data_IF_839212829499
#
_entry.id   IF_839212829499
#
_cell.length_a   1.000
_cell.length_b   1.000
_cell.length_c   1.000
_cell.angle_alpha   90.00
_cell.angle_beta   90.00
_cell.angle_gamma   90.00
#
_symmetry.space_group_name_H-M   'P 1'
#
loop_
_entity.id
_entity.type
_entity.pdbx_description
1 polymer ?
#
# COMPACT_ATOMS: atom_id res chain seq x y z
N UNK A 1 -5.56 12.38 11.51
CA UNK A 1 -5.06 12.11 12.83
C UNK A 1 -3.84 10.62 13.10
N UNK A 2 -4.67 9.61 12.99
CA UNK A 2 -3.30 8.47 12.88
C UNK A 2 -3.01 8.02 11.37
N UNK A 3 -3.57 8.60 10.16
CA UNK A 3 -3.07 8.50 9.74
C UNK A 3 -2.23 9.49 8.84
N UNK A 4 -2.42 10.78 8.99
CA UNK A 4 -1.39 11.83 9.46
C UNK A 4 -0.15 11.50 9.78
N UNK A 5 0.00 11.15 11.39
CA UNK A 5 1.02 10.54 12.29
C UNK A 5 2.11 9.52 11.31
N UNK A 6 0.97 8.66 11.20
CA UNK A 6 2.02 7.67 10.00
C UNK A 6 2.85 8.30 9.09
N UNK A 7 2.28 9.36 8.09
CA UNK A 7 2.73 9.63 6.64
C UNK A 7 3.79 10.57 7.59
N UNK A 8 3.84 11.25 8.62
CA UNK A 8 4.86 12.35 8.95
C UNK A 8 5.95 11.62 10.15
N UNK A 9 5.79 10.63 10.42
CA UNK A 9 6.46 9.64 11.26
C UNK A 9 7.34 8.94 9.60
N UNK A 10 7.00 8.69 8.72
CA UNK A 10 7.79 8.00 7.34
C UNK A 10 8.49 8.71 6.70
N UNK A 11 8.18 10.04 6.76
CA UNK A 11 8.55 11.32 6.42
C UNK A 11 10.00 12.09 7.19
N UNK A 12 10.00 11.93 8.41
CA UNK A 12 10.49 11.89 9.34
C UNK A 12 11.94 11.13 9.56
N UNK A 13 11.77 10.04 9.57
CA UNK A 13 12.58 8.73 9.20
C UNK A 13 13.46 8.44 8.29
N UNK A 14 12.59 8.89 6.85
CA UNK A 14 13.32 9.12 5.25
C UNK A 14 14.11 10.39 5.70
N UNK A 15 13.90 11.70 6.44
CA UNK A 15 14.45 12.99 6.00
C UNK A 15 15.80 12.82 7.30
N UNK A 16 15.66 11.68 8.25
CA UNK A 16 16.71 11.49 9.05
C UNK A 16 18.06 11.77 8.76
N UNK A 17 18.61 10.98 8.05
CA UNK A 17 20.17 11.11 7.11
C UNK A 17 20.51 12.74 6.67
N UNK A 18 19.56 13.48 5.81
CA UNK A 18 19.33 14.58 5.79
C UNK A 18 19.47 15.89 7.11
N UNK A 19 18.60 15.55 7.86
CA UNK A 19 18.57 16.60 8.92
C UNK A 19 19.84 16.22 9.79
N UNK A 20 20.10 14.69 9.96
CA UNK A 20 21.89 14.67 10.43
C UNK A 20 23.23 15.25 9.55
N UNK A 21 23.21 14.82 8.52
CA UNK A 21 24.01 15.62 7.67
C UNK A 21 24.50 17.72 8.11
N UNK A 22 22.85 18.12 8.23
CA UNK A 22 23.24 19.49 8.54
C UNK A 22 23.13 20.08 9.77
N UNK A 23 23.13 19.18 10.47
CA UNK A 23 23.09 19.53 11.86
C UNK A 23 21.39 19.79 12.45
N UNK A 24 20.55 20.06 11.75
CA UNK A 24 19.19 20.94 11.75
C UNK A 24 17.93 20.06 12.57
N UNK A 25 17.93 19.58 13.64
CA UNK A 25 17.32 18.73 14.33
C UNK A 25 15.71 18.89 14.45
N UNK A 26 15.63 20.27 14.82
CA UNK A 26 14.86 20.98 15.62
C UNK A 26 13.62 20.83 14.93
N UNK A 27 13.61 21.84 14.06
CA UNK A 27 12.06 21.98 13.10
C UNK A 27 11.18 20.81 12.94
N UNK A 28 11.81 20.01 11.92
CA UNK A 28 11.13 18.52 11.62
C UNK A 28 10.94 17.68 12.81
N UNK A 29 11.41 17.98 14.46
CA UNK A 29 11.21 16.83 14.78
C UNK A 29 10.02 17.56 15.88
N UNK A 30 9.78 19.06 16.30
CA UNK A 30 8.84 20.06 16.98
C UNK A 30 7.93 19.46 16.43
N UNK A 31 7.80 19.79 15.06
CA UNK A 31 6.29 19.51 14.14
C UNK A 31 5.76 17.79 14.57
N UNK A 32 6.68 17.01 13.96
CA UNK A 32 6.33 15.65 14.58
C UNK A 32 5.68 15.29 16.09
N UNK A 33 6.86 15.86 17.02
CA UNK A 33 6.37 16.17 18.75
C UNK A 33 5.07 16.61 19.17
N UNK A 34 4.98 18.00 18.12
CA UNK A 34 3.75 18.33 18.54
C UNK A 34 2.10 17.63 18.01
N UNK A 35 2.66 16.98 16.86
CA UNK A 35 1.36 15.83 16.05
C UNK A 35 1.37 14.55 17.21
N UNK A 36 1.98 14.39 17.83
CA UNK A 36 2.01 12.96 18.75
C UNK A 36 1.24 13.80 19.81
N UNK A 37 1.80 14.74 20.38
CA UNK A 37 0.80 15.09 21.60
C UNK A 37 -0.34 15.07 21.24
N UNK A 38 -0.54 16.17 19.97
CA UNK A 38 -2.24 16.22 19.75
C UNK A 38 -2.97 15.10 19.64
N UNK A 39 -2.50 14.31 18.94
CA UNK A 39 -3.01 13.16 18.54
C UNK A 39 -3.24 11.99 19.63
N UNK A 40 -2.55 12.44 20.69
CA UNK A 40 -2.71 11.72 22.04
C UNK A 40 -3.70 12.32 22.61
N UNK A 41 -3.65 13.85 22.92
CA UNK A 41 -4.78 13.98 23.32
C UNK A 41 -6.33 14.53 22.92
N UNK A 42 -6.07 14.08 21.35
CA UNK A 42 -7.52 13.55 20.82
C UNK A 42 -8.36 12.30 21.69
N UNK A 43 -6.97 11.44 21.48
CA UNK A 43 -7.57 10.30 21.79
C UNK A 43 -7.75 9.75 23.48
N UNK A 44 -7.08 10.70 24.17
CA UNK A 44 -7.50 10.65 25.45
C UNK A 44 -8.40 11.16 25.40
N UNK A 45 -9.29 12.41 24.72
CA UNK A 45 -10.61 12.86 25.04
C UNK A 45 -11.43 11.71 24.65
N UNK A 46 -11.16 11.49 23.48
CA UNK A 46 -12.07 10.52 22.64
C UNK A 46 -12.66 9.15 24.07
N UNK A 47 -11.35 9.11 24.16
CA UNK A 47 -11.35 7.60 24.84
C UNK A 47 -12.02 7.90 26.52
N UNK A 48 -11.54 9.03 27.39
CA UNK A 48 -12.35 9.60 28.10
C UNK A 48 -13.86 9.53 28.71
N UNK A 49 -14.52 10.43 27.17
CA UNK A 49 -15.66 10.40 26.72
C UNK A 49 -16.49 9.27 26.43
N UNK A 50 -15.61 8.41 25.82
CA UNK A 50 -16.30 7.04 25.64
C UNK A 50 -16.20 5.83 27.06
N UNK A 51 -15.25 6.04 27.53
CA UNK A 51 -15.16 4.85 28.65
C UNK A 51 -16.24 5.65 30.26
N UNK A 52 -16.31 6.44 30.45
CA UNK A 52 -17.32 7.15 31.10
C UNK A 52 -18.66 6.80 30.48
N UNK A 53 -19.31 7.23 29.40
CA UNK A 53 -20.49 6.28 29.29
C UNK A 53 -20.58 5.16 29.13
N UNK A 54 -19.76 4.40 28.73
CA UNK A 54 -19.49 2.55 28.56
C UNK A 54 -19.58 2.01 30.46
N UNK A 55 -18.69 2.81 31.01
CA UNK A 55 -18.99 1.97 32.54
C UNK A 55 -20.16 2.02 33.31
N UNK A 56 -20.50 3.49 32.59
CA UNK A 56 -22.30 3.42 33.10
C UNK A 56 -23.29 2.80 32.36
N UNK A 57 -23.22 2.50 31.43
CA UNK A 57 -24.41 1.30 30.65
C UNK A 57 -23.76 -0.06 30.95
N UNK A 58 -22.66 -0.61 31.26
CA UNK A 58 -21.96 -1.59 31.56
C UNK A 58 -22.73 -1.88 32.88
N UNK A 59 -22.36 -0.96 34.17
CA UNK A 59 -23.02 -0.97 35.76
C UNK A 59 -24.28 -1.49 35.89
N UNK A 60 -25.05 -0.62 34.57
CA UNK A 60 -26.45 -0.50 34.77
C UNK A 60 -26.58 -2.19 34.47
N UNK A 61 -26.39 -2.16 33.13
CA UNK A 61 -26.62 -3.56 32.36
C UNK A 61 -26.50 -4.66 33.35
N UNK A 62 -24.77 -4.92 34.22
CA UNK A 62 -24.78 -5.71 35.17
C UNK A 62 -25.62 -5.79 36.18
N UNK A 63 -25.97 -5.00 36.94
CA UNK A 63 -26.87 -4.60 37.86
C UNK A 63 -28.08 -4.40 37.88
N UNK A 64 -28.79 -5.53 36.66
CA UNK A 64 -30.13 -5.73 36.41
C UNK A 64 -30.67 -6.62 37.65
N UNK A 65 -30.16 -7.28 38.58
CA UNK A 65 -30.11 -8.32 39.44
C UNK A 65 -30.68 -7.16 40.57
N UNK A 66 -29.19 -6.18 41.17
CA UNK A 66 -30.16 -5.66 42.59
C UNK A 66 -31.84 -4.40 42.15
N UNK A 67 -31.86 -4.21 40.53
CA UNK A 67 -32.80 -3.88 40.19
C UNK A 67 -34.09 -4.72 40.59
N UNK A 68 -34.37 -6.13 40.19
CA UNK A 68 -35.05 -7.07 40.55
C UNK A 68 -35.66 -7.09 41.90
N UNK A 69 -34.44 -6.89 42.44
CA UNK A 69 -34.93 -6.93 44.48
C UNK A 69 -35.58 -5.84 44.69
N UNK A 70 -35.85 -4.80 44.75
CA UNK A 70 -36.78 -4.27 45.21
C UNK A 70 -38.34 -4.49 44.72
N UNK A 71 -37.97 -4.43 43.29
CA UNK A 71 -39.44 -5.00 42.12
C UNK A 71 -40.02 -6.04 42.32
N UNK A 72 -39.02 -6.95 43.17
CA UNK A 72 -40.00 -8.50 43.51
C UNK A 72 -40.45 -8.21 44.53
N UNK A 73 -39.92 -7.54 45.77
CA UNK A 73 -40.70 -7.35 47.11
C UNK A 73 -41.66 -6.51 47.13
N UNK A 74 -41.91 -5.55 46.34
CA UNK A 74 -43.56 -4.64 46.19
C UNK A 74 -44.56 -5.56 45.23
N UNK A 75 -43.78 -6.47 44.57
CA UNK A 75 -44.94 -7.65 43.59
C UNK A 75 -45.32 -8.67 44.23
N UNK A 76 -44.45 -9.33 45.26
CA UNK A 76 -44.76 -9.71 46.64
C UNK A 76 -45.79 -8.88 47.38
N UNK A 77 -45.61 -7.83 47.81
CA UNK A 77 -46.42 -6.83 49.06
C UNK A 77 -47.70 -6.67 48.44
N UNK A 78 -47.92 -6.25 46.80
CA UNK A 78 -49.01 -6.12 46.33
C UNK A 78 -50.16 -7.70 45.72
N UNK A 79 -49.20 -8.52 45.22
CA UNK A 79 -50.08 -10.04 44.46
C UNK A 79 -49.93 -10.82 45.25
N UNK A 80 -49.49 -11.33 46.15
CA UNK A 80 -49.88 -12.09 47.46
C UNK A 80 -49.13 -13.85 46.81
N UNK A 81 -48.94 -13.77 45.71
CA UNK A 81 -48.03 -14.99 44.95
C UNK A 81 -46.48 -14.79 45.11
N UNK A 82 -45.93 -15.44 46.37
CA UNK A 82 -44.64 -15.41 46.34
C UNK A 82 -44.10 -16.56 45.21
N UNK A 83 -44.54 -17.98 45.04
CA UNK A 83 -44.25 -18.46 44.62
C UNK A 83 -43.87 -18.48 42.42
N UNK A 84 -44.41 -17.41 42.16
CA UNK A 84 -44.52 -16.78 40.95
C UNK A 84 -43.77 -15.77 40.74
N UNK A 85 -43.48 -14.83 41.97
CA UNK A 85 -42.41 -13.83 41.89
C UNK A 85 -41.33 -14.27 42.12
N UNK A 86 -41.01 -15.22 42.86
CA UNK A 86 -39.79 -16.08 42.65
C UNK A 86 -39.05 -16.47 41.67
N UNK A 87 -40.25 -17.05 41.29
CA UNK A 87 -39.57 -17.71 39.65
C UNK A 87 -39.08 -17.05 38.77
N UNK A 88 -40.47 -15.86 38.31
CA UNK A 88 -40.08 -14.47 38.08
C UNK A 88 -38.90 -13.75 37.64
N UNK A 89 -38.64 -13.56 39.06
CA UNK A 89 -37.11 -12.78 39.28
C UNK A 89 -35.90 -13.80 39.08
N UNK A 90 -36.25 -15.36 38.92
CA UNK A 90 -34.72 -16.25 38.72
C UNK A 90 -34.61 -16.54 37.70
N UNK A 91 -35.57 -16.29 36.43
CA UNK A 91 -35.65 -16.16 35.19
C UNK A 91 -35.08 -15.33 34.81
N UNK A 92 -35.18 -14.05 35.62
CA UNK A 92 -34.55 -12.48 34.90
C UNK A 92 -33.55 -12.45 35.02
N UNK A 93 -33.24 -13.07 36.64
CA UNK A 93 -31.30 -13.11 37.09
C UNK A 93 -30.84 -13.92 36.11
N UNK A 94 -31.02 -14.72 35.83
CA UNK A 94 -30.52 -16.01 34.63
C UNK A 94 -30.81 -15.11 33.08
N UNK A 95 -31.27 -14.13 32.75
CA UNK A 95 -31.79 -13.87 31.33
C UNK A 95 -31.08 -12.54 31.45
N UNK A 96 -30.99 -11.65 32.43
CA UNK A 96 -30.43 -10.24 32.19
C UNK A 96 -29.25 -10.09 31.93
N UNK A 97 -27.91 -10.53 32.10
CA UNK A 97 -26.63 -10.81 31.62
C UNK A 97 -26.43 -10.66 30.72
N UNK A 98 -27.35 -12.12 30.25
CA UNK A 98 -26.85 -12.49 28.85
C UNK A 98 -27.59 -11.59 27.86
N UNK A 99 -28.45 -10.78 27.75
CA UNK A 99 -29.16 -9.89 26.91
C UNK A 99 -27.60 -8.36 27.19
N UNK A 100 -27.70 -8.21 28.09
CA UNK A 100 -25.88 -7.22 28.12
C UNK A 100 -25.16 -7.35 27.40
N UNK A 101 -24.55 -8.51 27.44
CA UNK A 101 -23.45 -9.42 26.64
C UNK A 101 -23.89 -9.65 25.03
N UNK A 102 -25.03 -9.60 24.96
CA UNK A 102 -25.71 -9.50 23.05
C UNK A 102 -25.31 -7.90 22.81
N UNK A 103 -25.82 -7.37 23.59
CA UNK A 103 -25.68 -5.98 22.82
C UNK A 103 -24.40 -5.76 22.69
N UNK A 104 -23.46 -5.55 23.54
CA UNK A 104 -22.06 -5.68 23.55
C UNK A 104 -21.35 -6.14 22.29
N UNK A 105 -21.89 -7.80 22.22
CA UNK A 105 -21.46 -8.18 20.82
C UNK A 105 -21.49 -7.69 19.30
N UNK A 106 -23.29 -7.01 19.78
CA UNK A 106 -23.90 -6.57 18.51
C UNK A 106 -23.01 -5.31 17.98
N UNK A 107 -22.42 -4.73 19.11
CA UNK A 107 -21.60 -3.19 18.85
C UNK A 107 -20.21 -3.10 18.10
N UNK A 108 -20.17 -4.53 19.06
CA UNK A 108 -18.02 -5.00 18.22
C UNK A 108 -18.53 -5.61 16.68
N UNK A 109 -19.47 -6.19 16.24
CA UNK A 109 -19.88 -6.64 15.20
C UNK A 109 -19.87 -5.47 14.03
N UNK A 110 -20.58 -4.17 14.78
CA UNK A 110 -21.08 -3.18 13.83
C UNK A 110 -19.55 -2.39 13.40
N UNK A 111 -18.86 -2.93 14.17
CA UNK A 111 -17.39 -2.01 14.79
C UNK A 111 -16.42 -2.70 13.62
N UNK A 112 -16.60 -3.60 13.79
CA UNK A 112 -15.53 -4.66 12.77
C UNK A 112 -16.15 -5.07 11.36
N UNK A 113 -17.51 -4.49 11.07
CA UNK A 113 -18.14 -4.47 9.97
C UNK A 113 -17.82 -2.85 9.15
N UNK A 114 -17.27 -2.05 9.98
CA UNK A 114 -17.04 -0.71 9.43
C UNK A 114 -15.55 -0.54 9.10
N UNK A 115 -14.36 -1.04 9.85
CA UNK A 115 -13.79 -1.76 9.57
C UNK A 115 -13.24 -2.48 8.43
N UNK A 116 -13.81 -3.54 8.14
CA UNK A 116 -13.47 -4.25 7.40
C UNK A 116 -14.05 -4.07 5.74
N UNK A 117 -15.20 -2.99 5.79
CA UNK A 117 -15.84 -1.84 4.59
C UNK A 117 -14.89 -0.62 4.27
N UNK A 118 -13.76 -0.41 5.40
CA UNK A 118 -12.93 0.76 4.85
C UNK A 118 -11.86 0.04 4.35
N UNK A 119 -10.99 -1.34 4.53
CA UNK A 119 -10.20 -2.21 4.16
C UNK A 119 -10.79 -2.67 2.35
N UNK A 120 -12.02 -2.75 2.01
CA UNK A 120 -12.72 -3.16 1.25
C UNK A 120 -12.44 -1.94 -0.14
N UNK A 121 -12.96 -0.65 0.40
CA UNK A 121 -12.90 0.57 -0.18
C UNK A 121 -11.31 0.56 -0.54
N UNK A 122 -10.31 0.29 0.37
CA UNK A 122 -9.04 0.57 -0.25
C UNK A 122 -8.43 -0.61 -1.22
N UNK A 123 -8.79 -1.75 -1.16
CA UNK A 123 -8.70 -2.71 -1.54
C UNK A 123 -9.29 -2.49 -3.48
N UNK A 124 -10.13 -2.09 -3.50
CA UNK A 124 -11.55 -1.98 -4.53
C UNK A 124 -10.39 -0.44 -5.28
N UNK A 125 -10.31 0.23 -4.31
CA UNK A 125 -9.74 1.66 -5.21
C UNK A 125 -8.30 1.14 -6.03
N UNK A 126 -7.44 -0.04 -5.36
CA UNK A 126 -6.46 -0.33 -6.10
C UNK A 126 -6.43 -1.36 -7.20
N UNK A 127 -7.30 -2.20 -7.06
CA UNK A 127 -8.29 -2.56 -8.10
C UNK A 127 -8.94 -2.47 -9.11
N UNK A 128 -8.88 -1.12 -9.18
CA UNK A 128 -10.10 -0.02 -9.96
C UNK A 128 -9.51 0.68 -10.72
N UNK A 129 -7.75 0.59 -10.74
CA UNK A 129 -6.68 1.00 -11.49
C UNK A 129 -6.88 0.60 -13.15
N UNK A 130 -7.24 1.34 -14.18
CA UNK A 130 -7.42 1.04 -15.06
C UNK A 130 -6.11 0.34 -15.89
N UNK A 131 -6.05 -0.86 -15.87
CA UNK A 131 -5.35 -2.07 -16.59
C UNK A 131 -4.86 -1.09 -18.00
N UNK A 132 -3.62 -1.18 -18.56
CA UNK A 132 -3.51 -0.52 -19.49
C UNK A 132 -3.94 -1.46 -20.75
N UNK A 133 -5.32 -1.05 -21.56
CA UNK A 133 -5.69 -1.91 -22.80
C UNK A 133 -4.60 -1.88 -23.74
N UNK A 134 -4.09 -3.29 -23.78
CA UNK A 134 -2.77 -3.70 -24.52
C UNK A 134 -3.70 -4.12 -26.25
N UNK A 135 -2.99 -4.21 -27.24
CA UNK A 135 -3.49 -4.98 -28.46
C UNK A 135 -2.68 -6.56 -28.62
N UNK A 136 -2.88 -6.86 -29.74
CA UNK A 136 -2.48 -8.05 -30.29
C UNK A 136 -1.55 -8.07 -30.93
N UNK A 137 -1.01 -7.02 -31.43
CA UNK A 137 0.25 -6.99 -32.40
C UNK A 137 1.68 -7.56 -31.85
N UNK A 138 2.34 -7.57 -32.76
CA UNK A 138 4.30 -8.36 -32.44
C UNK A 138 4.88 -7.61 -33.58
N UNK A 139 6.18 -7.38 -33.45
CA UNK A 139 7.06 -6.80 -34.45
C UNK A 139 8.18 -7.88 -34.03
N UNK A 140 8.69 -7.70 -34.98
CA UNK A 140 10.31 -8.52 -35.05
C UNK A 140 11.63 -7.17 -34.70
N UNK A 141 10.91 -6.50 -35.19
CA UNK A 141 12.11 -5.22 -35.20
C UNK A 141 11.77 -4.25 -33.38
N UNK A 142 12.78 -3.87 -33.50
CA UNK A 142 12.86 -3.10 -31.83
C UNK A 142 13.56 -1.64 -31.84
N UNK A 143 13.34 -0.73 -33.49
CA UNK A 143 13.67 0.47 -33.51
C UNK A 143 12.55 1.35 -32.55
N UNK A 144 12.86 2.19 -31.91
CA UNK A 144 11.66 3.09 -31.24
C UNK A 144 11.83 4.47 -32.04
N UNK A 145 10.41 5.22 -32.42
CA UNK A 145 10.15 6.43 -32.34
C UNK A 145 8.93 6.96 -32.21
N UNK A 146 9.17 8.29 -31.21
CA UNK A 146 8.38 9.26 -30.53
C UNK A 146 8.06 10.30 -31.54
N UNK A 147 6.75 10.31 -31.84
CA UNK A 147 6.15 11.72 -32.31
C UNK A 147 5.32 12.28 -31.82
N UNK A 148 5.43 13.76 -31.32
CA UNK A 148 5.29 14.78 -31.38
C UNK A 148 4.42 14.17 -29.86
N UNK A 149 5.21 13.53 -28.92
CA UNK A 149 4.75 13.28 -27.55
C UNK A 149 5.02 14.06 -26.88
N UNK A 150 3.76 14.81 -26.09
CA UNK A 150 3.61 15.33 -24.71
C UNK A 150 2.95 14.85 -23.48
N UNK A 151 3.67 15.21 -22.84
CA UNK A 151 3.19 14.02 -21.14
C UNK A 151 3.39 14.91 -19.91
N UNK A 152 1.93 14.56 -18.91
CA UNK A 152 1.97 15.41 -17.97
C UNK A 152 1.62 14.05 -16.83
N UNK A 153 2.50 14.26 -15.49
CA UNK A 153 2.16 13.40 -13.92
C UNK A 153 1.52 14.76 -13.58
N UNK A 154 0.13 13.92 -13.54
CA UNK A 154 -1.32 15.03 -13.29
C UNK A 154 -1.09 15.79 -14.02
N UNK A 155 -1.15 17.22 -13.12
CA UNK A 155 -1.48 18.92 -13.98
C UNK A 155 0.07 19.38 -14.38
N UNK A 156 0.88 18.66 -13.70
CA UNK A 156 2.23 19.01 -14.19
C UNK A 156 2.87 18.90 -15.52
N UNK A 157 3.17 19.73 -16.84
CA UNK A 157 3.23 19.49 -17.46
C UNK A 157 5.39 19.01 -17.83
N UNK A 158 5.65 18.03 -17.96
CA UNK A 158 6.65 17.15 -18.12
C UNK A 158 7.59 17.08 -19.42
N UNK A 159 6.94 17.02 -20.51
CA UNK A 159 6.99 16.59 -21.60
C UNK A 159 6.28 17.32 -22.79
N UNK A 160 6.97 18.40 -23.75
CA UNK A 160 6.41 19.34 -24.53
C UNK A 160 6.30 18.53 -26.31
N UNK A 161 5.93 18.11 -26.63
CA UNK A 161 5.79 18.21 -28.39
C UNK A 161 7.36 17.07 -29.03
N UNK A 162 7.51 16.38 -27.68
CA UNK A 162 8.97 15.18 -28.09
C UNK A 162 8.98 14.71 -29.45
N UNK A 163 9.84 14.59 -30.36
CA UNK A 163 9.88 13.86 -31.36
C UNK A 163 11.25 13.30 -31.74
N UNK A 164 11.90 11.77 -31.61
CA UNK A 164 13.19 11.25 -32.35
C UNK A 164 12.63 10.04 -32.43
N UNK A 165 14.12 9.56 -33.19
CA UNK A 165 13.79 7.77 -33.73
C UNK A 165 15.13 7.40 -33.40
N UNK A 166 15.38 6.08 -32.84
CA UNK A 166 16.84 6.01 -32.57
C UNK A 166 16.12 3.86 -33.77
N UNK A 167 17.14 4.05 -33.65
CA UNK A 167 17.05 2.61 -35.29
C UNK A 167 17.76 1.51 -34.11
N UNK A 168 17.69 0.35 -35.07
CA UNK A 168 18.08 -0.80 -34.18
C UNK A 168 19.41 -0.80 -34.29
N UNK A 169 19.98 -1.06 -33.13
CA UNK A 169 21.97 -1.09 -32.86
C UNK A 169 21.95 0.56 -32.41
N UNK A 170 21.25 1.22 -32.78
CA UNK A 170 21.63 2.56 -32.35
C UNK A 170 22.15 3.31 -30.82
N UNK A 171 23.06 3.48 -30.79
CA UNK A 171 23.18 4.00 -28.86
C UNK A 171 22.57 5.83 -28.86
N UNK A 172 21.69 5.91 -28.45
CA UNK A 172 21.11 7.36 -27.74
C UNK A 172 21.48 7.21 -26.00
N UNK A 173 22.14 8.95 -25.93
CA UNK A 173 22.27 9.17 -24.71
C UNK A 173 21.03 10.58 -24.67
N UNK A 174 20.40 10.67 -23.53
CA UNK A 174 19.80 11.68 -23.19
C UNK A 174 20.18 12.42 -22.51
N UNK A 175 20.61 14.06 -22.66
CA UNK A 175 21.34 14.82 -21.98
C UNK A 175 20.44 16.01 -21.96
N UNK A 176 20.54 16.58 -20.34
CA UNK A 176 19.83 17.78 -20.03
C UNK A 176 19.98 17.98 -18.57
N UNK A 177 19.56 18.99 -17.63
CA UNK A 177 19.59 19.34 -16.79
C UNK A 177 18.53 18.02 -15.82
N UNK A 178 18.84 18.09 -14.60
CA UNK A 178 18.09 17.26 -13.82
C UNK A 178 16.27 17.88 -13.72
N UNK A 179 15.38 17.27 -13.71
CA UNK A 179 14.11 17.44 -14.07
C UNK A 179 13.80 17.61 -15.81
N UNK A 180 14.97 17.51 -16.58
CA UNK A 180 13.98 17.76 -18.25
C UNK A 180 13.58 16.17 -18.75
N UNK A 181 13.15 15.56 -18.03
CA UNK A 181 12.23 14.75 -18.20
C UNK A 181 12.91 13.36 -19.32
N UNK A 182 14.13 13.15 -18.95
CA UNK A 182 14.82 12.38 -19.58
C UNK A 182 14.36 11.00 -18.99
N UNK A 183 14.01 10.50 -17.60
CA UNK A 183 13.56 9.23 -16.83
C UNK A 183 11.89 9.28 -17.23
N UNK A 184 11.62 10.25 -17.70
CA UNK A 184 10.26 9.90 -18.11
C UNK A 184 10.24 9.74 -19.48
N UNK A 185 11.09 9.79 -20.76
CA UNK A 185 10.91 9.56 -22.03
C UNK A 185 11.10 8.06 -21.28
N UNK A 186 12.16 7.69 -20.95
CA UNK A 186 12.90 6.19 -20.41
C UNK A 186 11.40 5.48 -20.47
N UNK A 187 10.64 5.85 -19.29
CA UNK A 187 9.65 5.43 -18.90
C UNK A 187 8.27 5.19 -19.92
N UNK A 188 8.16 6.51 -20.28
CA UNK A 188 7.01 6.22 -21.59
C UNK A 188 7.22 5.11 -22.70
N UNK A 189 8.72 5.39 -22.91
CA UNK A 189 8.98 3.97 -23.74
C UNK A 189 8.89 2.52 -23.32
N UNK A 190 8.64 2.25 -22.09
CA UNK A 190 8.86 0.85 -21.34
C UNK A 190 7.29 1.01 -21.40
N UNK A 191 6.10 1.85 -21.99
CA UNK A 191 5.21 1.95 -21.49
C UNK A 191 4.86 1.75 -20.21
N UNK A 192 5.17 2.43 -18.80
CA UNK A 192 4.95 2.86 -17.45
C UNK A 192 4.19 3.48 -17.12
N UNK A 193 3.89 4.63 -18.63
CA UNK A 193 2.90 5.32 -17.98
C UNK A 193 2.18 5.53 -20.15
N UNK A 194 0.66 5.94 -19.66
CA UNK A 194 0.10 5.87 -21.37
C UNK A 194 0.29 7.42 -21.54
N UNK A 195 0.61 7.84 -22.33
CA UNK A 195 0.61 9.33 -23.07
C UNK A 195 -0.67 9.43 -23.87
N UNK A 196 -1.13 10.99 -23.52
CA UNK A 196 -2.58 11.52 -23.77
C UNK A 196 -2.15 12.22 -25.11
N UNK A 197 -1.22 12.22 -25.87
CA UNK A 197 -0.82 13.10 -27.14
C UNK A 197 0.33 12.65 -27.59
N UNK A 198 0.54 12.59 -28.75
CA UNK A 198 1.85 12.11 -29.68
C UNK A 198 1.47 10.51 -29.49
N UNK A 199 2.15 9.79 -30.45
CA UNK A 199 2.27 7.97 -30.69
C UNK A 199 4.06 7.95 -30.22
N UNK A 200 4.08 6.71 -29.98
CA UNK A 200 5.30 5.90 -29.58
C UNK A 200 4.78 4.57 -30.23
N UNK A 201 6.48 4.25 -30.84
CA UNK A 201 6.27 3.26 -31.91
C UNK A 201 7.76 2.42 -31.73
N UNK A 202 7.51 1.04 -31.45
CA UNK A 202 8.56 -0.06 -31.43
C UNK A 202 8.19 -0.94 -32.28
N UNK A 203 9.24 -1.08 -33.24
CA UNK A 203 9.34 -1.76 -34.71
C UNK A 203 8.18 -1.45 -35.39
N UNK A 204 8.00 0.01 -35.75
CA UNK A 204 6.88 0.20 -36.47
C UNK A 204 5.50 0.12 -36.17
N UNK A 205 5.45 -0.65 -35.13
CA UNK A 205 4.22 -0.50 -34.10
C UNK A 205 4.05 0.33 -33.09
N UNK A 206 2.71 1.37 -32.87
CA UNK A 206 1.76 1.86 -31.62
C UNK A 206 2.35 0.95 -30.52
N UNK A 207 2.62 1.51 -29.57
CA UNK A 207 3.06 1.02 -28.11
C UNK A 207 1.60 0.27 -27.57
N UNK A 208 0.83 0.98 -27.96
CA UNK A 208 -1.13 0.33 -27.20
C UNK A 208 -1.26 -0.92 -28.35
N UNK A 209 -1.11 -0.67 -29.23
CA UNK A 209 -1.59 -1.71 -29.91
C UNK A 209 -0.56 -3.48 -29.97
N UNK A 210 0.49 -3.36 -29.28
CA UNK A 210 1.44 -4.67 -29.04
C UNK A 210 0.40 -5.41 -27.93
N UNK A 211 0.62 -6.44 -28.12
CA UNK A 211 0.55 -7.69 -26.96
C UNK A 211 1.68 -7.45 -25.92
N UNK A 212 0.98 -7.35 -24.89
CA UNK A 212 1.79 -7.32 -23.59
C UNK A 212 2.90 -7.54 -23.34
N UNK A 213 2.95 -9.24 -23.12
CA UNK A 213 4.22 -10.30 -23.46
C UNK A 213 5.51 -9.93 -24.55
N UNK A 214 4.94 -9.32 -25.85
CA UNK A 214 5.83 -9.31 -27.06
C UNK A 214 6.29 -7.97 -26.51
N UNK A 215 5.72 -6.82 -26.34
CA UNK A 215 6.22 -5.71 -25.49
C UNK A 215 7.06 -5.77 -25.10
N UNK A 216 7.04 -6.63 -23.43
CA UNK A 216 8.14 -6.25 -22.57
C UNK A 216 9.04 -7.84 -22.95
N UNK A 217 8.97 -8.00 -23.53
CA UNK A 217 10.11 -9.08 -24.28
C UNK A 217 11.14 -7.90 -24.81
N UNK A 218 10.88 -6.94 -25.38
CA UNK A 218 12.08 -5.96 -26.21
C UNK A 218 12.50 -4.84 -25.32
N UNK A 219 11.74 -4.95 -24.29
CA UNK A 219 12.14 -3.75 -23.23
C UNK A 219 13.16 -4.37 -22.07
N UNK A 220 14.51 -4.04 -21.78
CA UNK A 220 15.07 -4.11 -20.66
C UNK A 220 15.31 -2.79 -19.98
N UNK A 221 14.82 -2.62 -18.43
CA UNK A 221 14.91 -1.31 -17.75
C UNK A 221 15.72 -1.44 -16.40
N UNK A 222 16.61 -0.74 -16.64
CA UNK A 222 17.95 -0.51 -15.34
C UNK A 222 17.15 0.60 -14.63
N UNK A 223 16.74 0.41 -13.52
CA UNK A 223 16.17 1.75 -12.36
C UNK A 223 17.66 2.23 -11.89
N UNK A 224 17.84 3.16 -11.42
CA UNK A 224 18.71 4.14 -10.97
C UNK A 224 19.19 3.78 -9.72
N UNK A 225 17.90 2.74 -8.64
CA UNK A 225 17.68 2.66 -7.11
C UNK A 225 17.17 1.08 -7.32
N UNK A 226 17.85 0.32 -8.31
CA UNK A 226 17.57 -1.37 -8.10
C UNK A 226 17.28 -1.91 -7.42
N UNK A 227 16.52 -2.44 -6.66
CA UNK A 227 16.76 -2.92 -5.00
C UNK A 227 16.29 -4.73 -5.58
N UNK A 228 16.71 -5.66 -5.04
CA UNK A 228 16.94 -6.68 -4.96
C UNK A 228 15.91 -7.34 -4.42
N UNK A 229 14.98 -8.59 -4.44
CA UNK A 229 14.12 -9.49 -3.84
C UNK A 229 15.37 -9.95 -2.21
N UNK A 230 13.92 -10.25 -1.07
CA UNK A 230 14.90 -10.89 -0.18
C UNK A 230 14.71 -12.50 -0.39
N UNK A 231 15.94 -12.94 -1.25
CA UNK A 231 16.08 -13.76 -2.16
C UNK A 231 18.07 -14.34 -2.32
N UNK A 232 18.20 -15.72 -2.90
CA UNK A 232 19.45 -15.98 -3.51
C UNK A 232 19.31 -14.68 -4.58
N UNK A 233 20.67 -14.35 -4.99
CA UNK A 233 20.63 -13.44 -6.29
C UNK A 233 20.20 -14.76 -7.68
N UNK A 234 20.46 -15.80 -7.40
CA UNK A 234 19.96 -16.62 -8.35
C UNK A 234 18.32 -16.57 -8.69
N UNK A 235 17.64 -16.78 -7.59
CA UNK A 235 16.44 -16.43 -7.76
C UNK A 235 16.21 -15.39 -8.21
N UNK A 236 16.86 -14.17 -7.79
CA UNK A 236 16.66 -13.16 -8.27
C UNK A 236 16.58 -12.44 -10.02
N UNK A 237 17.91 -13.32 -10.22
CA UNK A 237 17.85 -13.35 -12.01
C UNK A 237 16.80 -14.44 -12.71
N UNK A 238 16.29 -15.63 -12.12
CA UNK A 238 15.42 -16.48 -12.46
C UNK A 238 13.90 -15.72 -12.59
N UNK A 239 13.86 -14.16 -11.94
CA UNK A 239 12.30 -13.34 -12.27
C UNK A 239 12.27 -13.27 -13.67
N UNK A 240 13.37 -12.65 -14.21
CA UNK A 240 13.52 -12.30 -15.80
C UNK A 240 13.36 -13.33 -16.77
N UNK A 241 13.97 -14.55 -16.52
CA UNK A 241 13.66 -15.50 -17.54
C UNK A 241 13.65 -16.88 -16.28
N UNK A 242 12.48 -17.78 -15.39
CA UNK A 242 12.54 -18.94 -15.00
C UNK A 242 12.79 -20.13 -15.33
N UNK A 243 13.11 -20.33 -16.54
CA UNK A 243 13.28 -21.44 -17.00
C UNK A 243 15.00 -21.09 -17.78
N UNK A 244 15.61 -20.46 -17.37
CA UNK A 244 17.10 -19.91 -17.59
C UNK A 244 18.00 -21.11 -16.99
N UNK A 245 18.84 -21.73 -18.16
CA UNK A 245 19.87 -22.54 -17.85
C UNK A 245 21.25 -21.90 -17.10
N UNK A 246 22.00 -22.43 -16.54
CA UNK A 246 22.85 -22.56 -15.85
C UNK A 246 24.00 -21.19 -16.77
N UNK A 247 24.25 -21.81 -18.40
CA UNK A 247 24.70 -21.75 -18.93
C UNK A 247 24.26 -19.76 -19.45
N UNK A 248 23.32 -20.04 -19.37
CA UNK A 248 22.75 -18.52 -19.93
C UNK A 248 22.44 -17.22 -18.82
N UNK A 249 22.44 -18.00 -17.39
CA UNK A 249 23.16 -16.73 -16.08
C UNK A 249 24.22 -16.57 -16.41
N UNK A 250 25.30 -17.67 -16.78
CA UNK A 250 26.58 -17.38 -16.67
C UNK A 250 27.15 -16.14 -17.45
N UNK A 251 26.45 -16.54 -19.21
CA UNK A 251 26.67 -15.52 -19.95
C UNK A 251 26.31 -14.17 -19.70
N UNK A 252 25.13 -14.25 -19.16
CA UNK A 252 24.02 -12.91 -18.40
C UNK A 252 24.89 -11.98 -17.50
N UNK A 253 25.70 -12.84 -16.86
CA UNK A 253 26.80 -12.10 -15.67
C UNK A 253 27.95 -11.50 -16.68
N UNK A 254 28.43 -12.24 -17.24
CA UNK A 254 30.08 -12.06 -18.08
C UNK A 254 28.84 -10.74 -19.16
N UNK A 255 28.47 -10.55 -19.46
CA UNK A 255 27.87 -9.54 -20.16
C UNK A 255 27.21 -8.32 -19.56
N UNK A 256 27.17 -8.11 -18.18
CA UNK A 256 26.72 -6.77 -17.52
C UNK A 256 27.60 -6.79 -16.61
N UNK A 257 29.51 -7.38 -16.53
CA UNK A 257 30.62 -7.49 -15.55
C UNK A 257 30.04 -7.82 -14.29
N UNK A 258 28.99 -9.00 -13.78
CA UNK A 258 28.61 -8.84 -12.71
C UNK A 258 29.63 -10.14 -12.38
N UNK A 259 29.65 -10.98 -13.18
CA UNK A 259 30.71 -12.23 -12.79
C UNK A 259 31.66 -12.35 -11.53
N UNK A 260 32.63 -11.25 -11.50
CA UNK A 260 33.53 -11.30 -10.29
C UNK A 260 33.16 -10.65 -9.52
N UNK A 261 31.84 -10.09 -9.34
CA UNK A 261 31.20 -9.47 -8.15
C UNK A 261 30.68 -10.84 -7.27
N UNK A 262 29.84 -11.73 -8.06
CA UNK A 262 29.35 -13.03 -8.07
C UNK A 262 30.92 -13.96 -7.34
N UNK A 263 31.67 -14.07 -7.94
CA UNK A 263 33.15 -14.69 -7.54
C UNK A 263 33.43 -14.33 -6.47
N UNK A 264 33.53 -13.20 -6.14
CA UNK A 264 33.98 -12.50 -4.43
C UNK A 264 32.86 -12.85 -3.44
N UNK A 265 32.12 -13.41 -3.67
CA UNK A 265 30.62 -13.73 -2.72
C UNK A 265 31.29 -15.15 -2.33
N UNK A 266 30.86 -15.46 -0.81
CA UNK A 266 31.42 -16.78 0.24
C UNK A 266 30.42 -17.99 -1.16
N UNK A 267 28.86 -17.35 -1.09
CA UNK A 267 28.11 -18.42 -1.65
C UNK A 267 27.87 -18.27 -3.31
N UNK A 268 28.52 -17.10 -3.74
CA UNK A 268 28.09 -16.98 -5.36
C UNK A 268 26.72 -16.30 -5.32
N UNK A 269 26.15 -17.29 -6.13
CA UNK A 269 24.54 -17.18 -6.73
C UNK A 269 23.46 -17.46 -6.04
N UNK A 270 23.90 -18.23 -4.25
CA UNK A 270 23.10 -18.85 -3.41
C UNK A 270 22.81 -17.72 -2.37
N UNK A 271 24.02 -16.76 -2.81
CA UNK A 271 24.14 -15.82 -1.38
C UNK A 271 23.07 -14.43 -1.21
N UNK A 272 21.84 -14.96 -0.02
CA UNK A 272 20.99 -14.05 -0.01
C UNK A 272 21.23 -12.88 0.40
N UNK A 273 20.37 -11.91 -0.28
CA UNK A 273 20.38 -10.22 -0.32
C UNK A 273 19.29 -9.94 0.92
N UNK A 274 19.43 -9.36 1.93
CA UNK A 274 18.85 -9.05 2.28
C UNK A 274 19.07 -8.47 3.87
#
# INVERSE_FOLDING_TARGET
GLSELSSQTVEYVRGIPVVKTFAQSVESFDKLYSLIIKTKDNVLKLTMSYTNKMSWFETVSTSTAFFLVPVALLLIKFNGNLSNVVADSVIYFLIGPAFATFIMRTATITQSSYFAELALDKIENILEFDDFVYGNKTSSDVGIEFKNVSFSYEDENVLDDISFKVNKGERVALVGSSGSGKTTIARLAARFYDIKTGEIYIGGINIKDFEKEALMRKIAFVFQNSKLFKMSLRDNLLIGKPDATNEEIDNALINSGAKDIIKNLDKGLDTVYG
#
